data_IF_881521169052
#
_entry.id   IF_881521169052
#
_cell.length_a   1.000
_cell.length_b   1.000
_cell.length_c   1.000
_cell.angle_alpha   90.00
_cell.angle_beta   90.00
_cell.angle_gamma   90.00
#
_symmetry.space_group_name_H-M   'P 1'
#
loop_
_entity.id
_entity.type
_entity.pdbx_description
1 polymer ?
#
# COMPACT_ATOMS: atom_id res chain seq x y z
N UNK A 1 -3.42 18.62 12.04
CA UNK A 1 -3.07 17.15 11.65
C UNK A 1 -1.81 17.03 10.64
N UNK A 2 -0.65 16.45 10.94
CA UNK A 2 0.46 16.47 10.02
C UNK A 2 0.01 15.53 8.62
N UNK A 3 0.72 15.87 7.46
CA UNK A 3 0.27 15.20 6.10
C UNK A 3 -0.19 13.81 6.23
N UNK A 4 1.17 13.43 6.75
CA UNK A 4 1.24 12.01 7.51
C UNK A 4 0.17 11.23 7.74
N UNK A 5 -0.64 12.19 8.49
CA UNK A 5 -1.75 11.51 9.47
C UNK A 5 -2.77 11.07 8.61
N UNK A 6 -2.91 12.16 6.97
CA UNK A 6 -3.96 12.36 5.91
C UNK A 6 -3.82 11.09 5.26
N UNK A 7 -2.25 10.81 5.04
CA UNK A 7 -2.20 9.28 3.68
C UNK A 7 -2.32 8.18 4.65
N UNK A 8 -2.37 7.67 5.59
CA UNK A 8 -3.28 6.71 6.24
C UNK A 8 -4.79 6.64 6.64
N UNK A 9 -5.59 7.74 6.36
CA UNK A 9 -7.11 7.95 6.42
C UNK A 9 -7.81 7.44 4.97
N UNK A 10 -8.64 6.55 4.86
CA UNK A 10 -9.56 6.35 4.35
C UNK A 10 -10.63 6.70 4.75
N UNK A 11 -11.64 7.37 4.09
CA UNK A 11 -12.96 7.59 4.21
C UNK A 11 -13.65 7.21 3.63
N UNK A 12 -15.34 6.48 3.97
CA UNK A 12 -15.82 5.97 3.58
C UNK A 12 -17.24 6.58 3.57
N UNK A 13 -18.46 6.82 2.97
CA UNK A 13 -19.68 7.09 2.61
C UNK A 13 -20.48 6.47 2.39
N UNK A 14 -21.66 6.02 2.81
CA UNK A 14 -22.61 5.24 2.78
C UNK A 14 -24.14 5.39 3.55
N UNK A 15 -25.11 5.70 2.61
CA UNK A 15 -26.48 6.48 2.95
C UNK A 15 -27.03 5.60 3.98
N UNK A 16 -26.95 4.30 3.87
CA UNK A 16 -27.68 3.58 5.08
C UNK A 16 -26.92 3.34 6.62
N UNK A 17 -27.70 2.99 7.73
CA UNK A 17 -27.65 2.93 8.93
C UNK A 17 -26.25 1.67 9.21
N UNK A 18 -26.55 1.09 8.38
CA UNK A 18 -25.35 -0.18 8.60
C UNK A 18 -24.19 0.51 7.93
N UNK A 19 -22.97 -0.56 8.69
CA UNK A 19 -21.37 0.03 9.26
C UNK A 19 -20.98 -0.36 7.90
N UNK A 20 -21.01 0.83 6.52
CA UNK A 20 -20.42 0.35 5.28
C UNK A 20 -18.51 0.19 5.24
N UNK A 21 -18.10 1.02 6.50
CA UNK A 21 -16.88 0.66 6.83
C UNK A 21 -16.41 -1.10 7.57
N UNK A 22 -17.35 -1.38 7.96
CA UNK A 22 -17.12 -2.68 8.39
C UNK A 22 -17.31 -3.33 7.28
N UNK A 23 -18.13 -3.46 6.69
CA UNK A 23 -18.06 -4.27 5.12
C UNK A 23 -16.89 -4.15 4.73
N UNK A 24 -16.72 -3.07 4.02
CA UNK A 24 -15.48 -2.71 3.06
C UNK A 24 -14.20 -3.23 4.06
N UNK A 25 -13.67 -2.83 5.31
CA UNK A 25 -12.96 -3.58 6.11
C UNK A 25 -12.72 -5.22 6.14
N UNK A 26 -14.05 -5.82 6.27
CA UNK A 26 -13.79 -7.36 6.36
C UNK A 26 -13.60 -7.62 5.01
N UNK A 27 -14.11 -7.26 4.06
CA UNK A 27 -14.12 -7.57 2.63
C UNK A 27 -12.67 -7.35 1.85
N UNK A 28 -12.10 -6.32 2.32
CA UNK A 28 -10.48 -6.03 1.87
C UNK A 28 -9.56 -6.44 3.06
N UNK A 29 -9.69 -7.04 4.06
CA UNK A 29 -9.15 -7.87 4.81
C UNK A 29 -9.49 -9.50 4.69
N UNK A 30 -10.50 -10.03 4.02
CA UNK A 30 -10.68 -11.06 3.84
C UNK A 30 -9.58 -11.57 2.06
N UNK A 31 -8.85 -10.41 1.40
CA UNK A 31 -8.14 -10.59 0.96
C UNK A 31 -6.61 -10.32 1.27
N UNK A 32 -6.91 -10.57 2.39
CA UNK A 32 -5.46 -9.95 3.25
C UNK A 32 -4.18 -10.10 2.70
N UNK A 33 -3.24 -9.98 2.93
CA UNK A 33 -2.30 -8.74 2.48
C UNK A 33 -0.64 -10.07 2.32
N UNK A 34 -1.35 -11.45 2.83
CA UNK A 34 -0.18 -12.33 2.50
C UNK A 34 -0.33 -13.03 1.21
N UNK A 35 -1.24 -12.48 0.53
CA UNK A 35 -1.54 -13.15 -0.50
C UNK A 35 -1.61 -12.60 -2.14
N UNK A 36 -2.16 -11.46 -1.95
CA UNK A 36 -2.54 -10.23 -2.64
C UNK A 36 -2.89 -9.09 -2.76
N UNK A 37 -2.21 -7.93 -3.59
CA UNK A 37 -2.55 -6.67 -3.73
C UNK A 37 -3.92 -6.46 -4.40
N UNK A 38 -5.29 -5.67 -4.11
CA UNK A 38 -5.94 -5.60 -4.85
C UNK A 38 -6.54 -3.84 -5.08
N UNK A 39 -7.36 -3.88 -6.06
CA UNK A 39 -7.49 -2.59 -6.42
C UNK A 39 -8.98 -2.31 -5.60
N UNK A 40 -9.15 -1.34 -4.89
CA UNK A 40 -9.92 -1.14 -3.82
C UNK A 40 -11.01 0.45 -4.91
N UNK A 41 -10.74 -0.09 -6.04
CA UNK A 41 -12.00 0.27 -7.02
C UNK A 41 -12.94 -0.42 -7.58
N UNK A 42 -12.60 -1.87 -6.88
CA UNK A 42 -13.06 -3.21 -7.87
C UNK A 42 -14.90 -3.07 -6.77
N UNK A 43 -15.46 -4.28 -7.74
CA UNK A 43 -16.79 -4.21 -7.13
C UNK A 43 -16.90 -5.17 -5.48
N UNK A 44 -18.02 -4.57 -4.92
CA UNK A 44 -17.88 -4.74 -3.59
C UNK A 44 -19.07 -6.02 -3.18
N UNK A 45 -19.22 -7.04 -3.36
CA UNK A 45 -19.91 -7.93 -3.14
C UNK A 45 -20.94 -8.06 -2.25
N UNK A 46 -20.68 -7.12 -0.91
CA UNK A 46 -21.91 -7.08 0.30
C UNK A 46 -22.06 -5.89 0.77
N UNK A 47 -22.00 -4.60 -0.21
CA UNK A 47 -22.35 -3.56 -0.53
C UNK A 47 -23.64 -2.99 -0.98
N UNK A 48 -24.61 -2.63 -1.13
CA UNK A 48 -25.83 -2.14 -1.64
C UNK A 48 -25.31 -0.74 -2.12
N UNK A 49 -25.96 -0.14 -3.25
CA UNK A 49 -25.81 1.05 -3.60
C UNK A 49 -25.94 2.24 -2.72
N UNK A 50 -24.87 3.16 -2.50
CA UNK A 50 -25.33 4.50 -1.79
C UNK A 50 -26.87 5.15 -2.71
N UNK A 51 -27.42 4.82 -2.00
CA UNK A 51 -28.83 5.94 -1.94
C UNK A 51 -28.60 7.96 -2.50
N UNK A 52 -28.70 8.10 -3.32
CA UNK A 52 -28.57 9.65 -3.20
C UNK A 52 -29.46 10.21 -2.37
N UNK A 53 -28.83 11.19 -1.70
CA UNK A 53 -30.13 12.19 -1.10
C UNK A 53 -31.04 13.18 -1.64
N UNK A 54 -31.79 13.16 -1.38
CA UNK A 54 -33.34 13.42 -2.04
C UNK A 54 -32.96 15.35 -2.48
N UNK A 55 -32.96 15.33 -3.58
CA UNK A 55 -32.89 16.98 -4.30
C UNK A 55 -30.98 16.84 -4.96
N UNK A 56 -30.30 16.14 -4.63
CA UNK A 56 -29.35 15.88 -4.92
C UNK A 56 -28.73 15.28 -6.25
N UNK A 57 -27.93 15.54 -7.52
CA UNK A 57 -27.96 14.84 -9.15
C UNK A 57 -26.80 14.06 -8.55
N UNK A 58 -26.61 13.10 -9.06
CA UNK A 58 -25.63 11.66 -9.20
C UNK A 58 -24.28 12.73 -9.28
N UNK A 59 -24.37 13.61 -10.26
CA UNK A 59 -23.20 13.95 -10.23
C UNK A 59 -22.33 15.06 -9.47
N UNK A 60 -23.51 16.02 -8.82
CA UNK A 60 -23.30 16.53 -7.60
C UNK A 60 -22.81 16.37 -6.63
N UNK A 61 -23.07 15.02 -6.05
CA UNK A 61 -22.87 14.37 -4.77
C UNK A 61 -21.53 13.22 -5.41
N UNK A 62 -21.50 12.98 -6.41
CA UNK A 62 -19.83 12.25 -6.81
C UNK A 62 -18.93 13.69 -6.71
N UNK A 63 -19.31 14.43 -7.21
CA UNK A 63 -18.68 15.65 -7.01
C UNK A 63 -17.70 16.30 -6.07
N UNK A 64 -18.76 16.33 -5.11
CA UNK A 64 -18.61 16.60 -3.62
C UNK A 64 -17.82 16.09 -2.64
N UNK A 65 -18.05 14.68 -2.89
CA UNK A 65 -17.94 13.36 -2.00
C UNK A 65 -16.83 12.73 -2.24
N UNK A 66 -16.58 12.39 -3.81
CA UNK A 66 -15.37 11.99 -4.16
C UNK A 66 -14.29 12.84 -4.79
N UNK A 67 -14.31 13.76 -5.01
CA UNK A 67 -13.80 15.08 -5.98
C UNK A 67 -13.43 15.08 -7.21
N UNK A 68 -12.94 15.83 -7.84
CA UNK A 68 -12.56 15.60 -9.50
C UNK A 68 -11.29 14.91 -9.36
N UNK A 69 -10.82 13.55 -10.08
CA UNK A 69 -9.97 13.48 -9.97
C UNK A 69 -8.66 14.17 -10.70
N UNK A 70 -7.24 14.12 -10.18
CA UNK A 70 -6.35 14.72 -10.85
C UNK A 70 -6.13 16.30 -10.13
N UNK A 71 -7.46 16.61 -9.34
CA UNK A 71 -7.54 18.27 -9.16
C UNK A 71 -7.42 17.94 -7.26
N UNK A 72 -7.26 18.66 -6.20
CA UNK A 72 -7.64 19.26 -4.88
C UNK A 72 -8.94 19.38 -4.68
N UNK A 73 -10.03 19.02 -5.65
CA UNK A 73 -11.07 19.44 -5.50
C UNK A 73 -11.85 18.43 -4.71
N UNK A 74 -12.79 18.32 -3.77
CA UNK A 74 -13.76 17.49 -3.19
C UNK A 74 -12.62 16.61 -1.91
N UNK A 75 -14.04 16.29 -1.18
CA UNK A 75 -13.62 15.24 -0.15
C UNK A 75 -12.80 14.31 0.12
N UNK A 76 -12.49 13.50 -1.19
CA UNK A 76 -11.90 12.36 -1.63
C UNK A 76 -12.54 11.16 -0.54
N UNK A 77 -13.87 11.24 -0.33
CA UNK A 77 -14.01 10.40 0.00
C UNK A 77 -14.89 8.76 -1.07
N UNK A 78 -14.54 7.72 -0.10
CA UNK A 78 -14.65 6.64 -1.28
C UNK A 78 -16.38 6.75 -1.30
N UNK A 79 -16.85 6.60 -1.88
CA UNK A 79 -18.68 5.77 -2.35
C UNK A 79 -19.01 4.78 -2.62
N UNK A 80 -19.92 3.68 -2.30
CA UNK A 80 -20.10 2.71 -3.12
C UNK A 80 -21.11 3.38 -4.27
N UNK A 81 -21.01 3.21 -5.52
CA UNK A 81 -21.58 3.20 -6.53
C UNK A 81 -21.97 2.27 -7.56
N UNK A 82 -23.15 2.66 -8.31
CA UNK A 82 -23.37 1.28 -9.16
C UNK A 82 -22.76 1.35 -10.86
N UNK A 83 -22.10 0.64 -11.20
CA UNK A 83 -21.60 0.61 -12.45
C UNK A 83 -22.24 -0.37 -13.50
N UNK A 84 -22.90 -0.06 -14.35
CA UNK A 84 -23.77 -0.70 -14.80
C UNK A 84 -25.50 -1.09 -14.24
N UNK A 85 -25.95 -2.64 -14.08
CA UNK A 85 -27.44 -2.48 -13.83
C UNK A 85 -26.84 -3.07 -12.75
N UNK A 86 -26.14 -3.48 -11.56
CA UNK A 86 -25.76 -4.50 -10.64
C UNK A 86 -24.47 -4.92 -10.14
N UNK A 87 -23.57 -4.17 -10.32
CA UNK A 87 -22.38 -3.84 -9.78
C UNK A 87 -22.48 -2.60 -8.96
N UNK A 88 -21.59 -2.87 -7.86
CA UNK A 88 -21.09 -1.76 -7.63
C UNK A 88 -19.62 -1.80 -7.08
N UNK A 89 -19.42 -0.83 -7.05
CA UNK A 89 -17.64 0.00 -7.10
C UNK A 89 -17.34 1.19 -5.96
N UNK A 90 -16.54 0.63 -5.22
CA UNK A 90 -15.52 1.97 -4.53
C UNK A 90 -15.02 2.76 -5.78
N UNK A 91 -15.55 3.65 -5.47
CA UNK A 91 -15.25 4.96 -6.45
C UNK A 91 -14.36 6.19 -5.39
N UNK A 92 -13.38 6.58 -5.47
CA UNK A 92 -12.63 6.46 -5.84
C UNK A 92 -11.70 5.73 -5.66
N UNK A 93 -11.34 4.69 -4.64
CA UNK A 93 -10.64 3.61 -4.14
C UNK A 93 -9.24 4.78 -3.39
N UNK A 94 -9.20 5.69 -2.97
CA UNK A 94 -7.87 6.78 -2.47
C UNK A 94 -8.33 6.74 -1.04
N UNK A 95 -7.46 7.11 -0.42
CA UNK A 95 -6.75 7.89 0.90
C UNK A 95 -6.72 9.06 0.63
N UNK A 96 -7.59 9.71 2.34
CA UNK A 96 -7.40 11.54 2.21
C UNK A 96 -6.20 12.40 1.43
N UNK A 97 -4.99 11.83 1.65
CA UNK A 97 -4.02 12.30 0.20
C UNK A 97 -4.21 12.29 -0.39
N UNK A 98 -4.92 11.62 -1.69
CA UNK A 98 -5.47 11.48 -2.79
C UNK A 98 -4.53 9.88 -3.27
N UNK A 99 -3.51 9.32 -2.60
CA UNK A 99 -3.11 8.27 -2.68
C UNK A 99 -3.88 6.96 -3.20
N UNK A 100 -3.90 5.91 -3.44
CA UNK A 100 -4.70 4.89 -4.00
C UNK A 100 -4.26 4.40 -2.72
N UNK A 101 -5.42 3.50 -2.08
CA UNK A 101 -5.43 2.88 -0.77
C UNK A 101 -4.50 1.61 -1.20
N UNK A 102 -4.52 0.82 -1.91
CA UNK A 102 -3.56 -0.26 -2.57
C UNK A 102 -2.06 0.10 -1.99
N UNK A 103 -1.42 1.13 -2.64
CA UNK A 103 -0.08 1.71 -2.39
C UNK A 103 -0.24 2.29 -1.05
N UNK A 104 -0.84 2.44 -0.18
CA UNK A 104 -0.41 2.45 1.24
C UNK A 104 -0.23 1.13 2.10
N UNK A 105 -0.84 -0.39 1.66
CA UNK A 105 -1.33 -1.21 1.99
C UNK A 105 -0.03 -2.26 1.76
N UNK A 106 0.37 -2.13 0.31
CA UNK A 106 1.48 -2.64 -0.07
C UNK A 106 2.48 -2.15 0.23
N UNK A 107 3.02 -0.80 0.86
CA UNK A 107 4.17 -0.03 1.74
C UNK A 107 4.03 -0.98 2.91
N UNK A 108 3.12 -1.19 3.50
CA UNK A 108 2.57 -1.47 4.91
C UNK A 108 2.92 -3.03 4.47
N UNK A 109 2.74 -3.48 4.05
CA UNK A 109 2.98 -5.16 3.90
C UNK A 109 4.32 -5.73 3.31
N UNK A 110 4.98 -4.22 2.53
CA UNK A 110 6.34 -4.55 2.48
C UNK A 110 7.10 -3.95 3.87
N UNK A 111 6.85 -3.05 4.59
CA UNK A 111 7.86 -2.90 5.78
C UNK A 111 7.24 -3.96 6.72
N UNK A 112 6.51 -4.26 7.20
CA UNK A 112 5.99 -5.93 8.32
C UNK A 112 6.66 -7.02 7.85
N UNK A 113 6.65 -7.33 6.69
CA UNK A 113 7.61 -8.89 6.61
C UNK A 113 9.43 -8.14 6.25
N UNK A 114 9.49 -6.90 6.01
CA UNK A 114 11.09 -6.36 6.25
C UNK A 114 10.89 -6.73 7.41
N UNK A 115 10.90 -6.60 8.71
CA UNK A 115 11.32 -6.11 9.83
C UNK A 115 11.24 -8.03 9.95
N UNK A 116 10.07 -8.34 9.90
CA UNK A 116 10.00 -9.67 10.72
C UNK A 116 11.76 -10.43 9.81
N UNK A 117 11.12 -10.22 8.33
CA UNK A 117 12.71 -11.27 8.21
C UNK A 117 14.57 -10.66 8.40
N UNK A 118 13.77 -9.04 8.42
CA UNK A 118 15.32 -8.82 9.14
C UNK A 118 15.26 -9.34 10.62
N UNK A 119 14.48 -9.19 11.72
CA UNK A 119 14.44 -10.12 12.60
C UNK A 119 15.25 -11.58 12.72
N UNK A 120 14.47 -12.39 11.99
CA UNK A 120 14.73 -14.01 11.22
C UNK A 120 16.22 -13.65 11.66
N UNK A 121 16.78 -13.13 10.56
CA UNK A 121 18.40 -13.08 10.40
C UNK A 121 18.69 -12.89 11.32
N UNK A 122 18.80 -11.72 11.85
CA UNK A 122 19.22 -11.49 13.16
C UNK A 122 19.77 -12.52 13.90
N UNK A 123 17.79 -13.46 14.30
CA UNK A 123 18.16 -14.36 15.14
C UNK A 123 19.34 -15.86 14.75
N UNK A 124 19.10 -15.90 13.33
CA UNK A 124 19.86 -16.86 12.67
C UNK A 124 21.48 -16.84 12.92
N UNK A 125 21.75 -15.45 12.94
CA UNK A 125 23.45 -15.12 13.34
C UNK A 125 23.93 -15.23 14.82
N UNK A 126 22.55 -14.92 15.47
CA UNK A 126 22.64 -15.34 17.02
C UNK A 126 22.97 -16.38 17.20
N UNK A 127 21.81 -17.60 16.80
CA UNK A 127 21.87 -19.01 17.01
C UNK A 127 23.64 -19.89 16.85
N UNK A 128 24.13 -19.14 15.83
CA UNK A 128 25.18 -20.10 15.83
C UNK A 128 26.58 -19.15 16.39
N UNK A 129 26.17 -18.33 17.28
CA UNK A 129 27.34 -17.83 17.86
C UNK A 129 27.91 -16.44 17.40
N UNK A 130 27.27 -15.77 16.01
CA UNK A 130 27.48 -14.65 15.13
C UNK A 130 27.02 -14.22 15.36
N UNK A 131 27.75 -12.46 14.76
CA UNK A 131 27.06 -11.19 14.37
C UNK A 131 27.27 -11.06 12.52
N UNK A 132 25.90 -10.58 12.30
CA UNK A 132 25.87 -9.92 10.83
C UNK A 132 26.75 -8.78 10.26
N UNK A 133 27.43 -9.57 9.48
CA UNK A 133 28.67 -8.10 9.41
C UNK A 133 28.37 -7.24 8.94
N UNK A 134 29.16 -5.63 9.15
CA UNK A 134 29.00 -4.59 8.91
C UNK A 134 30.05 -4.51 8.05
N UNK A 135 30.14 -4.67 6.69
CA UNK A 135 30.42 -5.28 5.87
C UNK A 135 29.73 -4.97 4.41
N UNK A 136 30.32 -4.99 3.20
CA UNK A 136 29.86 -5.42 1.97
C UNK A 136 29.71 -6.87 1.89
N UNK A 137 29.96 -8.09 2.69
CA UNK A 137 29.00 -9.15 2.97
C UNK A 137 27.52 -9.21 3.53
N UNK A 138 27.95 -8.58 4.91
CA UNK A 138 26.45 -8.05 5.22
C UNK A 138 25.24 -7.68 4.59
N UNK A 139 25.55 -6.29 3.90
CA UNK A 139 25.21 -6.01 2.63
C UNK A 139 24.44 -6.21 1.78
N UNK A 140 25.14 -7.05 1.35
CA UNK A 140 24.76 -8.49 0.42
C UNK A 140 23.55 -8.98 0.75
N UNK A 141 24.04 -9.75 1.93
CA UNK A 141 22.76 -10.75 2.50
C UNK A 141 21.73 -10.23 2.74
N UNK A 142 21.65 -8.90 3.20
CA UNK A 142 20.55 -7.87 3.12
C UNK A 142 20.06 -7.91 2.11
N UNK A 143 20.59 -7.55 1.14
CA UNK A 143 20.39 -6.62 -0.45
C UNK A 143 19.59 -7.96 -1.12
N UNK A 144 19.97 -9.23 -1.24
CA UNK A 144 19.07 -10.77 -1.31
C UNK A 144 17.84 -11.23 -0.57
N UNK A 145 18.00 -10.40 1.12
CA UNK A 145 16.64 -10.86 1.55
C UNK A 145 15.85 -9.43 0.62
N UNK A 146 15.75 -8.21 0.96
CA UNK A 146 15.10 -7.48 0.40
C UNK A 146 14.45 -7.79 -1.27
N UNK A 147 15.64 -7.91 -1.92
CA UNK A 147 15.54 -8.69 -3.52
C UNK A 147 14.19 -9.95 -3.18
N UNK A 148 14.25 -11.13 -2.22
CA UNK A 148 13.71 -12.05 -2.46
C UNK A 148 12.28 -11.45 -2.11
N UNK A 149 12.14 -10.62 -0.63
CA UNK A 149 10.97 -10.10 -0.34
C UNK A 149 10.02 -9.43 -1.56
N UNK A 150 10.97 -8.64 -2.49
CA UNK A 150 10.53 -7.45 -3.97
C UNK A 150 10.34 -8.39 -4.94
N UNK A 151 10.19 -9.71 -4.93
CA UNK A 151 9.93 -10.86 -6.18
C UNK A 151 9.01 -11.49 -5.55
N UNK A 152 8.57 -11.73 -4.39
CA UNK A 152 6.87 -12.16 -3.45
C UNK A 152 6.22 -10.93 -3.79
N UNK A 153 6.56 -9.94 -3.57
CA UNK A 153 5.71 -8.58 -4.02
C UNK A 153 4.86 -8.53 -5.00
N UNK A 154 6.00 -9.06 -6.42
CA UNK A 154 5.55 -8.80 -7.35
C UNK A 154 4.61 -9.98 -8.07
N UNK A 155 4.87 -11.38 -7.28
CA UNK A 155 4.17 -12.18 -7.51
C UNK A 155 2.76 -12.20 -6.73
N UNK A 156 2.78 -11.43 -5.87
CA UNK A 156 1.51 -11.15 -4.92
C UNK A 156 0.51 -9.81 -5.61
N UNK A 157 1.35 -9.30 -6.73
CA UNK A 157 0.44 -7.37 -7.37
C UNK A 157 0.57 -6.82 -6.33
N UNK A 158 1.59 -6.72 -5.62
CA UNK A 158 1.90 -5.64 -4.44
C UNK A 158 2.82 -5.01 -5.57
N UNK A 159 3.80 -4.93 -6.44
CA UNK A 159 4.52 -4.16 -6.97
C UNK A 159 4.42 -4.43 -8.43
N UNK A 160 5.47 -3.69 -9.20
CA UNK A 160 5.64 -3.66 -10.47
C UNK A 160 6.92 -4.74 -10.76
N UNK A 161 6.57 -5.71 -11.98
CA UNK A 161 7.74 -6.39 -12.12
C UNK A 161 8.92 -5.37 -12.94
N UNK A 162 9.97 -5.70 -12.52
CA UNK A 162 11.55 -4.76 -13.54
C UNK A 162 11.09 -4.40 -14.48
N UNK A 163 10.27 -5.10 -15.52
CA UNK A 163 10.15 -4.95 -17.01
C UNK A 163 8.79 -3.93 -16.90
N UNK A 164 8.14 -4.62 -16.27
CA UNK A 164 7.01 -3.68 -16.27
C UNK A 164 7.21 -1.92 -15.74
N UNK A 165 7.76 -1.92 -14.77
CA UNK A 165 8.46 -0.49 -14.47
C UNK A 165 9.30 0.05 -15.40
N UNK A 166 10.35 -0.80 -16.07
CA UNK A 166 11.04 0.26 -16.95
C UNK A 166 10.26 0.80 -18.38
N UNK A 167 9.03 -0.45 -18.49
CA UNK A 167 8.27 0.44 -19.69
C UNK A 167 6.93 1.33 -19.05
N UNK A 168 7.14 1.38 -18.15
CA UNK A 168 6.53 2.59 -17.56
C UNK A 168 7.31 3.93 -17.45
N UNK A 169 8.65 3.67 -17.67
CA UNK A 169 9.71 4.99 -17.37
C UNK A 169 10.59 5.34 -15.62
N UNK A 170 9.86 3.73 -15.18
CA UNK A 170 10.91 3.90 -13.36
C UNK A 170 10.99 2.98 -13.44
N UNK A 171 12.30 2.97 -12.18
CA UNK A 171 13.19 2.05 -11.90
C UNK A 171 13.06 1.69 -11.01
N UNK A 172 13.41 0.29 -10.85
CA UNK A 172 12.97 -0.57 -9.45
C UNK A 172 14.67 -0.40 -9.02
N UNK A 173 15.14 0.28 -7.62
CA UNK A 173 16.45 0.22 -7.31
C UNK A 173 16.70 -0.59 -5.57
N UNK A 174 17.16 -1.16 -5.93
CA UNK A 174 17.60 -1.98 -4.22
C UNK A 174 19.04 -1.83 -4.43
N UNK A 175 19.82 -1.15 -3.40
CA UNK A 175 21.30 -0.98 -3.66
C UNK A 175 21.74 -0.95 -1.82
N UNK A 176 22.67 -1.53 -1.35
CA UNK A 176 23.57 -0.66 -0.26
C UNK A 176 24.12 0.78 -0.35
N UNK A 177 24.38 1.27 0.63
CA UNK A 177 24.77 2.52 0.82
C UNK A 177 26.61 2.67 0.96
N UNK A 178 27.22 3.39 0.58
CA UNK A 178 29.01 3.38 1.04
C UNK A 178 28.69 3.48 2.25
N UNK A 179 29.51 2.76 3.20
CA UNK A 179 29.62 2.69 4.50
C UNK A 179 30.98 3.11 4.77
N UNK A 180 30.73 3.94 5.25
CA UNK A 180 31.50 5.34 6.08
C UNK A 180 32.06 4.71 7.68
N UNK A 181 33.04 5.30 8.34
CA UNK A 181 33.58 5.19 9.66
C UNK A 181 32.25 5.52 10.79
N UNK A 182 31.55 6.37 10.22
CA UNK A 182 30.28 6.56 11.31
C UNK A 182 29.11 5.60 11.25
N UNK A 183 29.18 5.03 10.40
CA UNK A 183 28.05 3.79 9.98
C UNK A 183 28.74 2.76 11.10
N UNK A 184 29.80 2.35 10.70
CA UNK A 184 30.55 1.40 11.46
C UNK A 184 30.32 1.89 12.98
N UNK A 185 30.81 3.00 13.56
CA UNK A 185 30.63 3.54 14.87
C UNK A 185 29.10 3.08 15.48
N UNK A 186 28.42 3.67 14.47
CA UNK A 186 26.80 3.65 14.98
C UNK A 186 26.47 2.39 14.58
N UNK A 187 27.12 1.17 14.39
CA UNK A 187 26.53 -0.38 14.21
C UNK A 187 25.42 -0.15 13.08
N UNK A 188 25.31 0.53 12.02
CA UNK A 188 24.29 0.80 11.41
C UNK A 188 24.74 -0.14 9.83
N UNK A 189 23.92 -0.24 9.00
CA UNK A 189 24.09 -0.30 7.37
C UNK A 189 22.64 0.59 6.83
N UNK A 190 22.76 1.05 5.90
CA UNK A 190 21.79 1.70 5.26
C UNK A 190 21.79 1.54 3.50
N UNK A 191 20.65 1.20 3.37
CA UNK A 191 20.03 0.45 1.92
C UNK A 191 19.56 2.26 1.32
N UNK A 192 19.25 2.25 0.13
CA UNK A 192 18.44 2.74 -0.62
C UNK A 192 17.28 1.88 -1.50
N UNK A 193 16.09 1.91 -1.12
CA UNK A 193 15.15 1.13 -1.78
C UNK A 193 13.89 1.88 -2.67
N UNK A 194 13.99 1.90 -3.72
CA UNK A 194 13.14 2.36 -4.35
C UNK A 194 11.87 1.22 -5.30
N UNK A 195 10.92 0.79 -4.95
CA UNK A 195 10.38 0.16 -5.39
C UNK A 195 8.67 1.09 -5.97
N UNK A 196 7.94 0.66 -7.03
CA UNK A 196 7.12 1.20 -7.66
C UNK A 196 5.86 0.38 -7.62
N UNK A 197 4.87 0.92 -7.23
CA UNK A 197 3.94 0.02 -6.73
C UNK A 197 2.77 0.25 -7.94
#
# INVERSE_FOLDING_TARGET
PSATALERLAMFYHADTEPCAAGVATWGLSFLPDTRSIDWRFPVPSISDTALPSGVSATTFKTNLRGVPGTDLGNKINVALPYGSSTVFLDPGVMQSGRAIYVTVSADWFQARLEARLADLVLQYASIGAKLPLNAEGQATIIGLIEALYLEGVAAGHFLSRADATARGVSVTIRGETISSTDVSLRRLRFTVNIPV
#
